data_IF_885024153651
#
_entry.id   IF_885024153651
#
_cell.length_a   1.000
_cell.length_b   1.000
_cell.length_c   1.000
_cell.angle_alpha   90.00
_cell.angle_beta   90.00
_cell.angle_gamma   90.00
#
_symmetry.space_group_name_H-M   'P 1'
#
loop_
_entity.id
_entity.type
_entity.pdbx_description
1 polymer ?
#
# COMPACT_ATOMS: atom_id res chain seq x y z
N UNK A 1 9.79 -30.94 3.35
CA UNK A 1 9.60 -29.54 4.10
C UNK A 1 9.43 -28.38 3.32
N UNK A 2 8.29 -28.10 3.22
CA UNK A 2 7.53 -26.75 2.13
C UNK A 2 8.31 -25.34 2.57
N UNK A 3 8.97 -24.83 2.22
CA UNK A 3 9.64 -23.63 2.83
C UNK A 3 8.58 -22.57 2.44
N UNK A 4 7.78 -22.99 3.51
CA UNK A 4 7.13 -21.63 2.86
C UNK A 4 7.68 -19.80 3.17
N UNK A 5 7.89 -19.02 1.87
CA UNK A 5 8.67 -18.39 1.34
C UNK A 5 7.83 -17.19 2.55
N UNK A 6 8.86 -17.29 3.82
CA UNK A 6 8.32 -15.57 4.26
C UNK A 6 8.86 -14.80 4.11
N UNK A 7 7.87 -14.06 3.31
CA UNK A 7 7.69 -12.96 2.34
C UNK A 7 7.44 -11.95 3.08
N UNK A 8 8.31 -11.52 4.52
CA UNK A 8 8.69 -10.16 5.11
C UNK A 8 8.20 -9.10 3.72
N UNK A 9 7.25 -8.39 4.18
CA UNK A 9 6.90 -6.82 3.53
C UNK A 9 7.91 -6.09 4.11
N UNK A 10 8.41 -5.60 3.11
CA UNK A 10 9.66 -4.60 3.51
C UNK A 10 8.55 -2.79 3.51
N UNK A 11 8.49 -2.36 4.89
CA UNK A 11 7.76 -1.21 4.95
C UNK A 11 7.38 -0.33 3.82
N UNK A 12 8.86 0.01 3.30
CA UNK A 12 9.17 1.23 2.01
C UNK A 12 8.83 0.10 0.81
N UNK A 13 8.14 -0.97 0.64
CA UNK A 13 7.63 -1.54 -0.65
C UNK A 13 6.25 -1.67 -0.26
N UNK A 14 5.30 -1.66 0.69
CA UNK A 14 4.25 -1.18 1.03
C UNK A 14 3.83 -0.04 0.37
N UNK A 15 4.40 0.61 1.00
CA UNK A 15 4.20 2.51 0.75
C UNK A 15 4.14 3.08 -0.54
N UNK A 16 5.80 2.13 -1.01
CA UNK A 16 5.91 2.42 -2.97
C UNK A 16 4.47 1.72 -3.43
N UNK A 17 3.68 0.89 -2.99
CA UNK A 17 2.78 0.34 -3.86
C UNK A 17 1.35 1.08 -3.66
N UNK A 18 1.08 1.72 -2.37
CA UNK A 18 0.27 2.39 -1.85
C UNK A 18 0.19 3.83 -2.29
N UNK A 19 1.67 4.21 -3.09
CA UNK A 19 1.27 5.56 -3.84
C UNK A 19 1.28 5.64 -5.03
N UNK A 20 1.58 3.76 -5.87
CA UNK A 20 1.55 3.66 -6.95
C UNK A 20 -0.02 3.43 -6.98
N UNK A 21 -0.95 3.08 -5.96
CA UNK A 21 -1.93 2.97 -6.27
C UNK A 21 -2.88 4.16 -6.32
N UNK A 22 -2.84 5.01 -4.92
CA UNK A 22 -3.58 6.66 -5.24
C UNK A 22 -2.93 7.11 -6.64
N UNK A 23 -1.96 6.85 -7.10
CA UNK A 23 -1.59 7.74 -8.62
C UNK A 23 -2.79 7.05 -9.35
N UNK A 24 -2.48 6.19 -9.67
CA UNK A 24 -3.62 5.04 -10.38
C UNK A 24 -4.97 5.39 -10.23
N UNK A 25 -5.71 5.74 -9.06
CA UNK A 25 -6.76 6.17 -8.59
C UNK A 25 -7.27 7.84 -8.56
N UNK A 26 -5.75 8.40 -8.95
CA UNK A 26 -5.93 10.01 -9.01
C UNK A 26 -6.14 9.98 -10.81
N UNK A 27 -5.64 9.02 -11.64
CA UNK A 27 -5.77 8.98 -12.87
C UNK A 27 -7.70 8.66 -13.14
N UNK A 28 -7.67 7.82 -12.97
CA UNK A 28 -9.13 7.22 -12.86
C UNK A 28 -10.10 8.14 -12.51
N UNK A 29 -9.39 9.16 -11.33
CA UNK A 29 -10.74 10.08 -10.80
C UNK A 29 -10.43 11.02 -12.02
N UNK A 30 -9.56 11.94 -12.67
CA UNK A 30 -9.65 12.55 -13.87
C UNK A 30 -10.22 12.10 -14.93
N UNK A 31 -10.11 10.96 -15.33
CA UNK A 31 -11.07 9.93 -16.49
C UNK A 31 -12.58 10.08 -16.20
N UNK A 32 -12.56 9.98 -14.72
CA UNK A 32 -14.41 9.87 -14.73
C UNK A 32 -14.58 8.34 -14.25
N UNK A 33 -13.62 7.57 -14.51
CA UNK A 33 -14.21 6.04 -14.12
C UNK A 33 -14.69 5.65 -12.47
N UNK A 34 -15.74 5.06 -13.04
CA UNK A 34 -16.42 4.35 -12.09
C UNK A 34 -15.68 3.44 -10.63
N UNK A 35 -14.40 3.30 -10.61
CA UNK A 35 -13.68 2.65 -9.62
C UNK A 35 -12.61 3.42 -8.77
N UNK A 36 -12.79 4.80 -9.36
CA UNK A 36 -11.67 5.77 -9.02
C UNK A 36 -11.87 5.96 -7.55
N UNK A 37 -12.92 6.06 -6.83
CA UNK A 37 -12.87 6.01 -5.56
C UNK A 37 -12.44 4.44 -4.70
N UNK A 38 -12.86 3.23 -4.87
CA UNK A 38 -12.13 2.26 -4.50
C UNK A 38 -10.76 2.16 -4.88
N UNK A 39 -9.85 2.31 -5.83
CA UNK A 39 -8.74 2.58 -5.54
C UNK A 39 -8.14 3.54 -4.82
N UNK A 40 -8.68 5.03 -4.82
CA UNK A 40 -8.18 5.74 -3.90
C UNK A 40 -8.31 5.04 -2.32
N UNK A 41 -9.11 4.54 -1.82
CA UNK A 41 -9.36 4.02 -0.84
C UNK A 41 -8.60 2.60 -0.34
N UNK A 42 -8.29 2.03 -1.29
CA UNK A 42 -7.15 0.60 -1.12
C UNK A 42 -5.53 1.13 -1.06
N UNK A 43 -5.46 2.39 -1.63
CA UNK A 43 -4.07 3.08 -1.94
C UNK A 43 -4.01 3.89 -0.30
N UNK A 44 -4.94 4.23 0.28
CA UNK A 44 -5.12 4.83 1.75
C UNK A 44 -4.79 4.19 2.46
N UNK A 45 -5.34 2.70 2.49
CA UNK A 45 -5.52 1.71 3.37
C UNK A 45 -4.31 1.18 3.48
N UNK A 46 -3.36 0.32 2.14
CA UNK A 46 -2.24 0.06 1.88
C UNK A 46 -0.80 0.96 2.53
N UNK A 47 -1.15 2.60 2.68
CA UNK A 47 -0.43 3.80 3.01
C UNK A 47 -0.50 3.55 4.67
N UNK A 48 -1.82 3.55 5.32
CA UNK A 48 -1.79 3.48 6.46
C UNK A 48 -0.93 2.21 7.11
N UNK A 49 -1.73 1.16 6.84
CA UNK A 49 -0.56 -0.17 6.85
C UNK A 49 0.70 -0.30 6.94
N UNK A 50 1.12 0.54 6.03
CA UNK A 50 2.98 0.60 5.68
C UNK A 50 3.37 1.42 6.50
N UNK A 51 2.99 2.41 7.24
CA UNK A 51 3.36 3.35 8.11
C UNK A 51 2.98 2.37 9.56
N UNK A 52 2.23 2.14 9.78
CA UNK A 52 1.68 1.43 11.07
C UNK A 52 3.00 0.01 10.83
N UNK A 53 3.32 -0.23 10.03
CA UNK A 53 4.45 -1.42 10.23
C UNK A 53 5.80 -0.86 10.34
N UNK A 54 5.84 0.42 9.19
CA UNK A 54 7.04 1.52 9.78
C UNK A 54 7.28 1.63 11.04
N UNK A 55 6.26 2.37 11.40
CA UNK A 55 6.69 2.79 12.94
C UNK A 55 6.82 1.42 14.04
N UNK A 56 6.46 0.15 14.07
CA UNK A 56 6.30 -0.94 14.25
C UNK A 56 7.81 -1.26 14.39
N UNK A 57 8.12 -1.31 12.94
CA UNK A 57 9.93 -1.51 13.35
C UNK A 57 10.50 -0.66 13.66
N UNK A 58 10.40 0.88 13.51
CA UNK A 58 11.33 1.45 14.11
C UNK A 58 11.55 1.22 16.18
N UNK A 59 10.06 1.11 16.55
CA UNK A 59 10.25 1.17 18.05
C UNK A 59 11.00 -0.71 18.55
N UNK A 60 10.57 -0.98 17.68
CA UNK A 60 11.66 -2.38 18.23
C UNK A 60 13.26 -2.38 18.06
N UNK A 61 14.04 -1.51 17.58
CA UNK A 61 15.21 -1.53 17.45
C UNK A 61 15.30 -0.36 18.93
#
# INVERSE_FOLDING_TARGET
>A
MKKILSIRPKPLGLLGIGAVVVFIGAIAKITKENFAGTLLLIGIVIEIIGIIYFLSTRQNH
#
